data_IF_121104695243
#
_entry.id   IF_121104695243
#
_cell.length_a   1.000
_cell.length_b   1.000
_cell.length_c   1.000
_cell.angle_alpha   90.00
_cell.angle_beta   90.00
_cell.angle_gamma   90.00
#
_symmetry.space_group_name_H-M   'P 1'
#
loop_
_entity.id
_entity.type
_entity.pdbx_description
1 polymer ?
#
# COMPACT_ATOMS: atom_id res chain seq x y z
N UNK A 1 14.75 6.50 29.48
CA UNK A 1 14.04 5.03 29.43
C UNK A 1 13.38 5.14 27.96
N UNK A 2 13.73 4.12 27.08
CA UNK A 2 13.24 3.92 26.09
C UNK A 2 11.49 3.40 25.89
N UNK A 3 10.88 4.06 25.81
CA UNK A 3 9.22 3.18 25.51
C UNK A 3 9.56 1.95 24.68
N UNK A 4 9.70 1.13 24.61
CA UNK A 4 9.63 -0.17 24.12
C UNK A 4 8.47 -0.04 22.65
N UNK A 5 8.13 0.47 21.31
CA UNK A 5 7.01 0.70 20.81
C UNK A 5 6.23 0.19 20.88
N UNK A 6 4.71 0.35 21.16
CA UNK A 6 3.53 -0.59 21.17
C UNK A 6 3.41 -1.52 19.85
N UNK A 7 3.68 -2.86 20.37
CA UNK A 7 3.23 -3.86 19.66
C UNK A 7 1.82 -4.03 19.21
N UNK A 8 1.87 -4.35 17.76
CA UNK A 8 0.61 -3.94 17.27
C UNK A 8 -0.01 -5.40 17.88
N UNK A 9 -1.38 -4.11 17.90
CA UNK A 9 -2.46 -5.36 18.36
C UNK A 9 -3.08 -6.29 17.74
N UNK A 10 -3.76 -7.33 18.51
CA UNK A 10 -4.06 -8.41 17.45
C UNK A 10 -5.09 -8.16 16.96
N UNK A 11 -5.75 -7.33 17.47
CA UNK A 11 -6.91 -6.33 16.36
C UNK A 11 -6.54 -5.84 15.09
N UNK A 12 -5.53 -4.95 15.29
CA UNK A 12 -4.34 -4.18 13.97
C UNK A 12 -3.94 -5.58 12.83
N UNK A 13 -3.55 -7.05 13.74
CA UNK A 13 -2.89 -7.81 12.58
C UNK A 13 -4.49 -8.15 12.00
N UNK A 14 -5.42 -8.38 12.76
CA UNK A 14 -6.41 -9.15 11.95
C UNK A 14 -7.32 -8.36 10.81
N UNK A 15 -7.18 -7.09 11.35
CA UNK A 15 -7.64 -5.76 9.93
C UNK A 15 -6.82 -6.08 9.15
N UNK A 16 -5.83 -5.63 9.10
CA UNK A 16 -4.33 -5.96 8.29
C UNK A 16 -4.43 -7.40 7.24
N UNK A 17 -4.97 -8.23 8.04
CA UNK A 17 -5.26 -9.63 7.30
C UNK A 17 -6.30 -9.24 6.58
N UNK A 18 -7.07 -9.32 6.85
CA UNK A 18 -8.74 -8.79 6.33
C UNK A 18 -8.52 -7.93 5.25
N UNK A 19 -7.67 -7.04 5.36
CA UNK A 19 -7.81 -6.35 4.29
C UNK A 19 -6.82 -6.54 3.02
N UNK A 20 -5.99 -7.78 3.44
CA UNK A 20 -5.26 -8.16 2.40
C UNK A 20 -6.37 -9.36 1.21
N UNK A 21 -7.14 -9.84 2.28
CA UNK A 21 -7.91 -10.85 1.65
C UNK A 21 -8.86 -10.36 0.79
N UNK A 22 -9.09 -9.32 1.09
CA UNK A 22 -10.26 -8.15 0.71
C UNK A 22 -9.51 -7.52 -0.81
N UNK A 23 -8.23 -7.28 -0.66
CA UNK A 23 -7.70 -7.03 -1.87
C UNK A 23 -7.20 -7.91 -3.00
N UNK A 24 -6.48 -9.18 -2.44
CA UNK A 24 -6.55 -10.31 -3.45
C UNK A 24 -7.96 -10.91 -3.77
N UNK A 25 -9.05 -10.48 -2.83
CA UNK A 25 -10.41 -11.44 -3.52
C UNK A 25 -10.94 -10.04 -4.91
N UNK A 26 -10.63 -8.81 -4.47
CA UNK A 26 -11.05 -7.96 -5.40
C UNK A 26 -10.49 -8.39 -6.56
N UNK A 27 -9.24 -7.99 -6.24
CA UNK A 27 -8.18 -8.29 -7.67
C UNK A 27 -8.37 -9.28 -8.60
N UNK A 28 -8.67 -10.21 -7.73
CA UNK A 28 -8.81 -11.41 -8.74
C UNK A 28 -10.96 -11.76 -9.61
N UNK A 29 -11.64 -10.62 -8.95
CA UNK A 29 -12.66 -10.57 -9.71
C UNK A 29 -13.24 -9.43 -10.57
N UNK A 30 -11.94 -8.19 -10.34
CA UNK A 30 -11.83 -7.38 -11.28
C UNK A 30 -11.12 -7.89 -12.49
N UNK A 31 -10.42 -9.28 -12.72
CA UNK A 31 -9.28 -10.03 -13.71
C UNK A 31 -7.73 -9.36 -13.62
N UNK A 32 -7.13 -9.00 -12.22
CA UNK A 32 -6.35 -9.22 -12.27
C UNK A 32 -5.79 -10.02 -11.76
N UNK A 33 -4.40 -10.86 -12.62
CA UNK A 33 -4.30 -11.90 -11.60
C UNK A 33 -2.67 -11.64 -11.19
N UNK A 34 -2.51 -11.65 -9.83
CA UNK A 34 -1.74 -10.94 -8.79
C UNK A 34 -0.34 -11.98 -9.03
N UNK A 35 -0.79 -13.17 -9.66
CA UNK A 35 0.15 -14.13 -9.79
C UNK A 35 1.13 -14.00 -11.07
N UNK A 36 0.78 -13.79 -11.96
CA UNK A 36 1.21 -13.83 -13.55
C UNK A 36 1.03 -12.52 -13.99
N UNK A 37 0.42 -11.42 -13.25
CA UNK A 37 0.50 -10.09 -13.86
C UNK A 37 1.85 -9.71 -14.18
N UNK A 38 2.02 -7.75 -14.64
CA UNK A 38 2.78 -7.21 -14.93
C UNK A 38 4.19 -7.43 -14.04
N UNK A 39 4.09 -7.33 -12.63
CA UNK A 39 4.96 -7.19 -11.63
C UNK A 39 5.25 -8.64 -11.60
N UNK A 40 5.58 -9.85 -12.08
CA UNK A 40 5.73 -11.03 -11.96
C UNK A 40 6.87 -11.09 -13.22
N UNK A 41 5.82 -10.70 -14.57
CA UNK A 41 6.85 -10.65 -15.51
C UNK A 41 8.22 -9.73 -15.40
N UNK A 42 8.47 -9.19 -14.67
CA UNK A 42 9.61 -8.02 -14.74
C UNK A 42 10.97 -9.01 -14.07
N UNK A 43 12.14 -8.36 -14.81
CA UNK A 43 13.71 -9.62 -14.40
C UNK A 43 13.71 -8.84 -12.65
N UNK A 44 14.97 -9.55 -11.93
CA UNK A 44 14.63 -9.86 -10.77
C UNK A 44 15.52 -8.22 -10.09
N UNK A 45 15.92 -7.39 -11.61
CA UNK A 45 16.44 -6.03 -11.31
C UNK A 45 15.83 -5.15 -11.00
N UNK A 46 14.81 -5.39 -12.21
CA UNK A 46 13.63 -4.52 -11.88
C UNK A 46 12.67 -4.69 -10.70
N UNK A 47 12.21 -5.92 -10.39
CA UNK A 47 11.53 -5.70 -8.87
C UNK A 47 12.51 -4.91 -7.99
N UNK A 48 13.72 -5.26 -7.40
CA UNK A 48 14.79 -4.76 -6.98
C UNK A 48 14.25 -2.86 -6.50
N UNK A 49 14.30 -2.31 -8.40
CA UNK A 49 14.22 -0.73 -8.39
C UNK A 49 12.79 -0.24 -8.05
N UNK A 50 11.67 -1.05 -8.55
CA UNK A 50 10.44 -1.23 -8.04
C UNK A 50 10.00 -1.39 -6.57
N UNK A 51 10.75 -2.09 -5.83
CA UNK A 51 10.60 -2.30 -4.57
C UNK A 51 11.25 -1.00 -3.51
N UNK A 52 12.36 -0.31 -4.26
CA UNK A 52 13.19 0.44 -3.40
C UNK A 52 11.95 1.68 -3.72
N UNK A 53 11.40 2.08 -4.82
CA UNK A 53 10.39 3.15 -5.14
C UNK A 53 9.39 3.06 -4.57
N UNK A 54 9.02 1.85 -4.37
CA UNK A 54 7.61 1.80 -3.79
C UNK A 54 7.54 1.43 -2.03
N UNK A 55 8.82 1.89 -1.58
CA UNK A 55 9.09 2.11 -0.21
C UNK A 55 9.43 3.72 -0.11
N UNK A 56 10.24 3.87 -0.53
CA UNK A 56 10.36 5.58 -0.84
C UNK A 56 8.89 6.45 -0.67
N UNK A 57 7.94 6.31 -2.07
CA UNK A 57 6.99 6.41 -1.99
C UNK A 57 5.62 6.31 -0.63
N UNK A 58 5.84 5.21 0.11
CA UNK A 58 5.16 4.51 1.18
C UNK A 58 5.75 5.54 2.40
N UNK A 59 6.81 5.64 2.34
CA UNK A 59 6.89 7.04 3.51
C UNK A 59 7.00 8.06 2.93
N UNK A 60 6.89 8.39 1.83
CA UNK A 60 6.57 9.95 1.51
C UNK A 60 4.96 10.02 2.00
N UNK A 61 3.81 8.98 1.43
CA UNK A 61 2.74 8.92 1.88
C UNK A 61 2.29 8.74 3.39
N UNK A 62 3.08 8.03 4.31
CA UNK A 62 3.10 8.17 5.76
C UNK A 62 3.38 9.37 6.10
N UNK A 63 4.37 9.82 5.44
CA UNK A 63 4.51 11.57 6.09
C UNK A 63 3.53 12.52 5.82
N UNK A 64 2.69 12.36 4.72
CA UNK A 64 1.88 13.19 4.36
C UNK A 64 0.59 13.05 5.40
N UNK A 65 0.25 11.33 5.86
CA UNK A 65 -0.72 11.52 6.40
C UNK A 65 -0.20 11.75 7.92
N UNK A 66 0.48 12.44 8.15
CA UNK A 66 0.37 13.22 9.61
C UNK A 66 -0.62 14.50 9.84
N UNK A 67 -1.01 14.62 8.84
CA UNK A 67 -2.48 15.16 8.62
C UNK A 67 -2.14 16.88 8.81
N UNK A 68 -0.70 17.41 8.16
CA UNK A 68 -0.81 18.54 7.68
C UNK A 68 -1.41 19.10 6.00
N UNK A 69 -1.24 17.77 5.47
CA UNK A 69 -1.56 18.32 3.93
C UNK A 69 -2.63 17.40 3.36
N UNK A 70 -3.48 17.70 3.58
CA UNK A 70 -4.99 16.35 3.53
C UNK A 70 -4.67 16.28 1.90
N UNK A 71 -4.85 17.28 1.21
CA UNK A 71 -5.31 17.16 0.18
C UNK A 71 -4.33 16.57 -0.86
N UNK A 72 -2.83 16.82 -0.37
CA UNK A 72 -2.12 16.33 -0.98
C UNK A 72 -1.37 15.10 -0.51
N UNK A 73 -1.64 14.46 0.78
CA UNK A 73 -2.20 12.74 0.90
C UNK A 73 -3.02 12.26 -0.37
N UNK A 74 -4.46 12.65 -0.26
CA UNK A 74 -5.35 11.79 -1.14
C UNK A 74 -4.62 11.76 -2.62
N UNK A 75 -3.94 12.75 -2.80
CA UNK A 75 -3.70 13.19 -4.47
C UNK A 75 -2.63 11.69 -4.71
N UNK A 76 -1.41 11.61 -3.46
CA UNK A 76 -0.29 10.83 -3.56
C UNK A 76 -0.86 9.53 -3.07
N UNK A 77 -1.91 9.41 -2.35
CA UNK A 77 -2.48 7.83 -2.21
C UNK A 77 -3.36 7.14 -3.43
N UNK A 78 -4.12 8.11 -3.94
CA UNK A 78 -4.29 7.84 -5.74
C UNK A 78 -2.96 7.51 -6.60
N UNK A 79 -2.27 8.18 -6.59
CA UNK A 79 -1.41 7.98 -7.77
C UNK A 79 -0.34 6.42 -6.96
N UNK A 80 -0.49 6.42 -5.72
CA UNK A 80 0.31 4.86 -4.86
C UNK A 80 -0.44 3.85 -5.67
N UNK A 81 -2.09 4.25 -5.25
CA UNK A 81 -2.89 2.83 -5.54
C UNK A 81 -2.78 2.48 -6.78
N UNK A 82 -3.02 3.42 -7.80
CA UNK A 82 -3.04 3.37 -9.41
C UNK A 82 -1.79 2.61 -9.74
N UNK A 83 -0.57 2.74 -8.93
CA UNK A 83 0.66 2.37 -9.56
C UNK A 83 0.68 0.79 -9.16
N UNK A 84 0.18 0.37 -7.67
CA UNK A 84 -0.23 -0.92 -7.51
C UNK A 84 -1.09 -1.74 -8.83
N UNK A 85 -2.35 -1.07 -8.63
CA UNK A 85 -3.50 -2.06 -9.79
C UNK A 85 -2.80 -2.05 -10.86
N UNK A 86 -1.88 -1.07 -11.28
CA UNK A 86 -1.56 -0.85 -12.85
C UNK A 86 -0.30 -1.99 -13.17
N UNK A 87 0.29 -2.51 -11.80
CA UNK A 87 1.74 -3.41 -12.08
C UNK A 87 1.33 -4.72 -11.51
N UNK A 88 -0.22 -4.64 -11.10
CA UNK A 88 -0.47 -6.17 -10.40
C UNK A 88 0.33 -6.88 -9.25
N UNK A 89 0.19 -5.48 -8.63
CA UNK A 89 1.38 -6.10 -7.41
C UNK A 89 0.76 -6.54 -6.39
N UNK A 90 1.23 -8.24 -5.59
CA UNK A 90 0.18 -9.21 -4.80
C UNK A 90 0.72 -8.88 -3.45
N UNK A 91 -0.03 -8.93 -2.62
CA UNK A 91 -0.62 -8.53 -1.40
C UNK A 91 0.95 -8.39 -0.39
N UNK A 92 1.79 -9.79 -0.55
CA UNK A 92 3.13 -10.14 0.51
C UNK A 92 4.21 -9.03 -0.32
N UNK A 93 4.13 -8.64 -1.51
CA UNK A 93 4.85 -7.50 -1.62
C UNK A 93 4.51 -5.81 -1.19
N UNK A 94 3.29 -5.56 -1.37
CA UNK A 94 2.93 -4.68 -0.19
C UNK A 94 3.40 -4.61 1.27
N UNK A 95 3.08 -5.80 1.76
CA UNK A 95 3.50 -5.95 3.07
C UNK A 95 5.12 -5.80 3.42
N UNK A 96 5.65 -6.74 2.28
CA UNK A 96 6.98 -6.29 2.17
C UNK A 96 7.56 -4.98 1.99
N UNK A 97 6.94 -4.18 0.89
CA UNK A 97 7.19 -3.03 0.86
C UNK A 97 6.92 -1.69 2.51
N UNK A 98 5.43 -2.10 3.30
CA UNK A 98 5.54 -1.83 4.31
C UNK A 98 6.46 -2.02 5.63
N UNK A 99 7.00 -3.49 5.85
CA UNK A 99 7.61 -3.80 6.65
C UNK A 99 9.26 -2.51 6.88
N UNK A 100 9.21 -2.85 5.08
CA UNK A 100 10.95 -2.41 4.73
C UNK A 100 10.69 -0.71 5.40
N UNK A 101 9.81 -0.06 5.01
CA UNK A 101 9.37 0.93 5.16
C UNK A 101 9.32 1.65 6.74
N UNK A 102 8.81 0.72 7.56
CA UNK A 102 9.16 0.82 9.31
C UNK A 102 10.47 0.81 9.32
N UNK A 103 11.36 -0.58 9.00
CA UNK A 103 12.84 -0.64 9.22
C UNK A 103 13.59 0.56 8.84
N UNK A 104 13.20 1.22 7.75
CA UNK A 104 14.06 2.31 7.63
C UNK A 104 13.26 3.61 8.23
N UNK A 105 12.13 3.82 8.97
CA UNK A 105 11.83 4.64 9.62
C UNK A 105 12.19 4.71 10.72
N UNK A 106 11.92 3.16 11.53
CA UNK A 106 12.22 3.12 12.89
C UNK A 106 13.93 3.38 13.13
N UNK A 107 15.06 2.75 12.27
CA UNK A 107 16.66 3.07 12.18
C UNK A 107 17.22 4.06 11.56
N UNK A 108 16.25 4.85 10.81
CA UNK A 108 17.26 6.57 10.03
C UNK A 108 17.19 7.49 11.26
N UNK A 109 18.48 7.98 11.59
CA UNK A 109 18.71 9.09 12.45
C UNK A 109 18.01 10.42 12.03
N UNK A 110 17.33 10.25 10.98
CA UNK A 110 16.80 11.76 10.92
C UNK A 110 15.08 11.41 11.01
N UNK A 111 14.76 10.32 10.07
CA UNK A 111 13.36 9.84 10.20
C UNK A 111 13.07 9.43 11.66
N UNK A 112 13.40 8.97 12.22
CA UNK A 112 13.14 8.82 13.74
C UNK A 112 13.17 9.90 14.92
N UNK A 113 13.39 10.91 14.35
CA UNK A 113 13.36 12.21 14.99
C UNK A 113 11.94 13.17 14.73
N UNK A 114 10.57 12.43 13.76
CA UNK A 114 10.10 12.80 13.35
C UNK A 114 8.94 12.19 14.01
N UNK A 115 8.48 12.67 15.41
CA UNK A 115 7.64 11.94 16.10
C UNK A 115 6.46 11.78 15.34
N UNK A 116 5.92 9.95 15.55
CA UNK A 116 5.03 9.70 15.39
C UNK A 116 4.68 8.98 13.96
N UNK A 117 5.70 9.00 13.42
CA UNK A 117 6.04 8.48 11.98
C UNK A 117 6.05 7.10 11.77
N UNK A 118 6.18 6.60 12.91
CA UNK A 118 6.10 4.86 12.53
C UNK A 118 4.67 4.55 12.89
N UNK A 119 4.36 5.46 13.56
CA UNK A 119 2.65 5.17 13.91
C UNK A 119 1.89 6.06 12.33
N UNK A 120 2.07 6.89 12.28
CA UNK A 120 1.40 7.31 10.82
C UNK A 120 1.97 6.45 9.76
N UNK A 121 2.80 5.54 9.62
CA UNK A 121 3.52 4.28 8.84
C UNK A 121 2.30 3.25 9.19
N UNK A 122 2.08 2.65 9.71
CA UNK A 122 1.45 1.55 10.09
C UNK A 122 -0.19 1.99 9.97
N UNK A 123 -0.81 3.38 10.17
CA UNK A 123 -2.12 3.80 9.84
C UNK A 123 -2.56 3.46 7.98
N UNK A 124 -1.10 3.99 7.33
CA UNK A 124 -1.29 4.46 6.28
C UNK A 124 -1.32 2.79 5.25
N UNK A 125 -0.70 1.54 6.14
CA UNK A 125 -0.73 0.65 5.61
C UNK A 125 -2.64 0.57 5.27
N UNK A 126 -3.45 0.29 6.01
CA UNK A 126 -4.35 0.10 6.18
C UNK A 126 -5.42 1.12 5.46
N UNK A 127 -4.88 1.95 4.97
CA UNK A 127 -5.80 2.93 3.78
C UNK A 127 -5.23 2.64 2.75
N UNK A 128 -3.87 2.20 2.49
CA UNK A 128 -3.72 1.76 0.96
C UNK A 128 -4.41 0.67 0.68
N UNK A 129 -4.65 -0.68 1.16
CA UNK A 129 -5.40 -1.45 1.09
C UNK A 129 -6.93 -1.01 0.49
N UNK A 130 -7.36 -0.23 1.63
CA UNK A 130 -8.92 -0.10 1.16
C UNK A 130 -8.65 0.61 -0.03
N UNK A 131 -7.96 1.73 -0.18
CA UNK A 131 -8.10 2.49 -1.26
C UNK A 131 -7.81 1.88 -2.81
N UNK A 132 -6.98 0.69 -2.47
CA UNK A 132 -7.08 -0.23 -3.14
C UNK A 132 -7.32 -0.70 -3.99
N UNK A 133 -8.89 -1.34 -3.06
CA UNK A 133 -9.70 -2.03 -2.64
C UNK A 133 -11.07 -1.40 -3.69
N UNK A 134 -11.25 -0.31 -3.61
CA UNK A 134 -11.99 0.55 -4.27
C UNK A 134 -11.68 1.36 -5.67
N UNK A 135 -10.44 1.27 -5.64
CA UNK A 135 -9.98 1.79 -7.20
C UNK A 135 -10.52 0.35 -7.94
N UNK A 136 -10.02 -0.71 -7.32
CA UNK A 136 -10.26 -1.86 -7.73
C UNK A 136 -11.84 -2.06 -8.70
N UNK A 137 -12.58 -1.95 -7.41
CA UNK A 137 -13.98 -2.40 -7.29
C UNK A 137 -14.80 -0.89 -8.64
N UNK A 138 -14.12 -0.18 -8.39
CA UNK A 138 -14.33 0.94 -9.43
C UNK A 138 -14.01 0.43 -11.11
N UNK A 139 -12.94 -0.33 -11.07
CA UNK A 139 -12.88 -0.53 -12.61
C UNK A 139 -13.83 -1.86 -12.80
N UNK A 140 -13.99 -2.33 -12.15
CA UNK A 140 -14.87 -3.36 -12.81
C UNK A 140 -16.29 -3.30 -12.94
N UNK A 141 -16.78 -1.87 -12.09
CA UNK A 141 -18.28 -1.35 -12.59
C UNK A 141 -18.31 -0.62 -13.63
N UNK A 142 -16.77 0.29 -14.30
CA UNK A 142 -16.43 0.41 -15.10
C UNK A 142 -16.42 -0.03 -16.36
N UNK A 143 -16.21 -1.72 -16.35
CA UNK A 143 -15.79 -2.81 -17.30
C UNK A 143 -17.56 -3.01 -17.95
N UNK A 144 -18.32 -3.30 -16.79
CA UNK A 144 -19.91 -3.81 -16.93
C UNK A 144 -20.45 -2.37 -17.72
N UNK A 145 -20.38 -1.52 -16.80
CA UNK A 145 -21.48 -0.53 -17.84
C UNK A 145 -20.92 -0.09 -19.38
N UNK A 146 -19.45 -0.50 -19.19
CA UNK A 146 -19.18 -0.40 -20.62
C UNK A 146 -19.66 -1.51 -22.08
N UNK A 147 -19.80 -2.65 -20.74
CA UNK A 147 -20.26 -4.06 -21.97
C UNK A 147 -21.92 -3.88 -21.82
N UNK A 148 -22.52 -3.88 -21.00
CA UNK A 148 -23.83 -3.32 -20.98
C UNK A 148 -24.45 -2.08 -22.06
N UNK A 149 -23.61 -0.90 -22.38
CA UNK A 149 -24.04 -0.42 -23.13
C UNK A 149 -23.55 -0.49 -24.96
N UNK A 150 -23.07 -2.22 -24.78
CA UNK A 150 -22.93 -2.30 -26.29
C UNK A 150 -23.85 -3.48 -26.99
#
# INVERSE_FOLDING_TARGET
MKIPAPHPSLGDACELIGQMLDYETTARSSGADLNSGRFSMLTASERQILRAELVADYIRLSAGNMGNTPGYFDASLKDFCSKICDMDIPSHELIGTYLAALDVVSKGEYLSKIPKLGDAARRTMIIVLRSCVDLLKARVEKKEHAEAAR
#
